data_IF_811214886764
#
_entry.id   IF_811214886764
#
_cell.length_a   1.000
_cell.length_b   1.000
_cell.length_c   1.000
_cell.angle_alpha   90.00
_cell.angle_beta   90.00
_cell.angle_gamma   90.00
#
_symmetry.space_group_name_H-M   'P 1'
#
loop_
_entity.id
_entity.type
_entity.pdbx_description
1 polymer ?
#
# COMPACT_ATOMS: atom_id res chain seq x y z
N UNK A 1 -12.26 13.76 6.83
CA UNK A 1 -10.98 13.26 6.58
C UNK A 1 -10.00 13.86 5.05
N UNK A 2 -9.19 14.43 5.65
CA UNK A 2 -8.48 15.07 4.35
C UNK A 2 -7.62 13.88 3.30
N UNK A 3 -7.79 14.30 2.39
CA UNK A 3 -6.66 12.93 1.65
C UNK A 3 -5.82 13.94 0.61
N UNK A 4 -4.74 13.42 1.04
CA UNK A 4 -3.16 13.45 -0.15
C UNK A 4 -2.38 12.48 -0.20
N UNK A 5 -1.36 13.17 -1.06
CA UNK A 5 0.11 12.02 -0.97
C UNK A 5 0.53 11.75 0.39
N UNK A 6 0.92 10.40 0.47
CA UNK A 6 1.38 10.14 1.58
C UNK A 6 2.50 10.40 2.29
N UNK A 7 3.62 10.97 1.52
CA UNK A 7 4.72 11.85 1.59
C UNK A 7 4.81 13.35 2.42
N UNK A 8 3.75 13.59 1.60
CA UNK A 8 2.84 15.07 2.02
C UNK A 8 2.41 15.16 3.61
N UNK A 9 1.56 13.88 3.76
CA UNK A 9 0.73 13.52 4.95
C UNK A 9 2.08 13.14 6.26
N UNK A 10 3.01 12.76 5.57
CA UNK A 10 4.05 11.74 6.96
C UNK A 10 5.50 13.37 6.91
N UNK A 11 5.24 13.92 5.93
CA UNK A 11 6.39 15.42 6.10
C UNK A 11 5.51 16.01 7.10
N UNK A 12 3.88 16.68 6.93
CA UNK A 12 3.63 17.42 8.39
C UNK A 12 3.43 16.88 10.06
N UNK A 13 3.31 14.97 9.44
CA UNK A 13 3.34 14.51 10.57
C UNK A 13 4.61 13.99 11.64
N UNK A 14 5.50 14.39 10.50
CA UNK A 14 7.01 14.32 11.33
C UNK A 14 7.56 15.71 11.69
N UNK A 15 7.28 16.96 11.13
CA UNK A 15 7.23 18.03 11.46
C UNK A 15 6.66 18.90 12.83
N UNK A 16 5.55 18.14 13.11
CA UNK A 16 4.55 18.60 14.30
C UNK A 16 5.32 17.29 15.45
N UNK A 17 5.85 16.70 15.05
CA UNK A 17 6.35 15.73 16.03
C UNK A 17 8.09 16.32 16.40
N UNK A 18 8.87 16.53 15.33
CA UNK A 18 9.80 17.96 15.70
C UNK A 18 9.75 18.78 17.16
N UNK A 19 8.60 19.55 16.38
CA UNK A 19 8.10 20.92 17.53
C UNK A 19 7.56 20.60 18.66
N UNK A 20 7.12 19.55 18.41
CA UNK A 20 6.44 19.06 20.07
C UNK A 20 7.25 17.81 20.80
N UNK A 21 8.59 18.17 20.47
CA UNK A 21 9.66 16.73 20.48
C UNK A 21 9.38 17.16 22.50
N UNK A 22 9.02 15.91 22.97
CA UNK A 22 9.38 16.48 24.68
C UNK A 22 7.66 16.57 25.15
N UNK A 23 6.94 17.20 24.65
CA UNK A 23 5.33 17.51 24.62
C UNK A 23 4.64 16.10 25.26
N UNK A 24 3.56 16.35 25.92
CA UNK A 24 2.59 15.25 26.31
C UNK A 24 1.31 15.05 25.48
N UNK A 25 1.14 16.20 24.38
CA UNK A 25 -0.01 16.46 23.23
C UNK A 25 -0.17 15.67 22.37
N UNK A 26 -0.79 14.65 22.09
CA UNK A 26 -1.14 14.13 20.87
C UNK A 26 -1.29 14.53 20.00
N UNK A 27 -0.69 14.22 18.55
CA UNK A 27 -0.56 15.18 17.38
C UNK A 27 -2.39 15.14 17.33
N UNK A 28 -3.03 16.52 16.39
CA UNK A 28 -4.28 16.44 16.51
C UNK A 28 -4.91 15.65 15.15
N UNK A 29 -4.17 15.32 14.73
CA UNK A 29 -4.39 14.16 13.15
C UNK A 29 -4.01 13.01 13.02
N UNK A 30 -4.49 12.27 12.25
CA UNK A 30 -3.31 10.59 12.33
C UNK A 30 -3.71 10.67 10.63
N UNK A 31 -2.43 10.01 10.61
CA UNK A 31 -1.92 9.07 9.30
C UNK A 31 -2.35 8.24 9.02
N UNK A 32 -2.99 8.00 8.13
CA UNK A 32 -3.51 6.27 7.35
C UNK A 32 -2.72 6.45 5.90
N UNK A 33 -2.88 5.43 5.66
CA UNK A 33 -2.62 5.04 3.88
C UNK A 33 -4.13 4.22 4.16
N UNK A 34 -4.46 4.85 2.75
CA UNK A 34 -5.59 4.25 2.36
C UNK A 34 -5.32 3.48 0.98
N UNK A 35 -5.49 2.04 0.68
CA UNK A 35 -5.13 1.51 -0.66
C UNK A 35 -6.73 0.92 -0.92
N UNK A 36 -6.95 0.68 -2.51
CA UNK A 36 -8.11 0.27 -3.29
C UNK A 36 -7.48 -1.24 -3.38
N UNK A 37 -8.49 -2.14 -3.70
CA UNK A 37 -7.93 -3.67 -3.05
C UNK A 37 -9.09 -4.26 -3.87
N UNK A 38 -9.05 -5.18 -4.64
CA UNK A 38 -9.93 -6.33 -5.38
C UNK A 38 -9.28 -7.48 -4.48
N UNK A 39 -10.10 -8.20 -4.14
CA UNK A 39 -10.22 -9.89 -3.53
C UNK A 39 -10.81 -10.74 -4.68
N UNK A 40 -9.72 -11.77 -4.70
CA UNK A 40 -9.65 -12.81 -6.06
C UNK A 40 -10.10 -14.00 -5.28
N UNK A 41 -10.71 -15.07 -6.03
CA UNK A 41 -11.13 -16.44 -5.84
C UNK A 41 -9.75 -16.96 -5.74
N UNK A 42 -9.65 -18.16 -5.78
CA UNK A 42 -8.62 -19.03 -6.17
C UNK A 42 -8.30 -19.35 -7.27
N UNK A 43 -8.64 -18.42 -8.18
CA UNK A 43 -8.61 -19.28 -9.39
C UNK A 43 -7.96 -17.69 -9.95
N UNK A 44 -7.93 -16.83 -9.21
CA UNK A 44 -7.53 -15.69 -9.70
C UNK A 44 -8.59 -14.73 -9.99
N UNK A 45 -9.56 -15.11 -10.36
CA UNK A 45 -11.08 -13.76 -10.36
C UNK A 45 -11.44 -13.28 -9.35
N UNK A 46 -11.62 -12.20 -9.70
CA UNK A 46 -12.42 -10.98 -9.15
C UNK A 46 -13.80 -11.28 -8.23
N UNK A 47 -13.21 -11.21 -7.02
CA UNK A 47 -14.88 -11.57 -6.17
C UNK A 47 -15.76 -10.57 -6.32
N UNK A 48 -15.69 -9.57 -6.50
CA UNK A 48 -16.49 -8.33 -6.46
C UNK A 48 -16.23 -7.21 -7.04
N UNK A 49 -17.64 -6.16 -7.75
CA UNK A 49 -17.65 -5.55 -8.72
C UNK A 49 -16.70 -4.13 -8.68
N UNK A 50 -16.98 -3.65 -7.13
CA UNK A 50 -16.01 -2.68 -6.35
C UNK A 50 -15.04 -2.91 -5.91
N UNK A 51 -13.54 -2.15 -5.31
CA UNK A 51 -12.67 -2.00 -4.87
C UNK A 51 -13.43 -1.99 -3.75
N UNK A 52 -12.87 -2.57 -2.77
CA UNK A 52 -12.43 -2.59 -1.15
C UNK A 52 -11.35 -1.25 -0.90
N UNK A 53 -11.81 -0.70 0.26
CA UNK A 53 -11.02 -0.09 1.11
C UNK A 53 -10.05 -0.48 1.98
N UNK A 54 -9.01 -0.20 2.16
CA UNK A 54 -8.50 -0.76 2.78
C UNK A 54 -7.83 0.28 3.60
N UNK A 55 -7.92 0.64 5.09
CA UNK A 55 -7.29 1.48 5.87
C UNK A 55 -6.34 1.32 6.49
N UNK A 56 -5.04 1.53 6.40
CA UNK A 56 -4.11 0.90 7.55
C UNK A 56 -3.29 2.38 8.20
N UNK A 57 -3.25 2.02 9.46
CA UNK A 57 -2.54 2.98 10.25
C UNK A 57 -1.33 2.26 11.46
N UNK A 58 -0.14 3.44 12.17
CA UNK A 58 0.50 2.39 13.13
C UNK A 58 1.06 1.57 12.29
N UNK A 59 1.16 0.63 13.44
CA UNK A 59 1.77 -0.47 13.30
C UNK A 59 1.59 -1.03 12.11
N UNK A 60 0.00 -1.63 11.81
CA UNK A 60 -0.67 -2.61 10.99
C UNK A 60 -0.12 -1.22 9.88
N UNK A 61 -0.06 -0.37 9.35
CA UNK A 61 0.30 0.22 7.72
C UNK A 61 1.90 -0.05 7.55
N UNK A 62 2.92 -0.10 9.20
CA UNK A 62 4.49 -0.61 8.80
C UNK A 62 4.33 -2.02 8.66
N UNK A 63 4.29 -2.87 9.39
CA UNK A 63 4.12 -4.14 8.75
C UNK A 63 3.30 -4.70 7.74
N UNK A 64 2.24 -4.29 7.43
CA UNK A 64 1.79 -4.68 5.94
C UNK A 64 2.51 -3.74 4.72
N UNK A 65 3.03 -2.81 4.63
CA UNK A 65 3.75 -1.92 3.51
C UNK A 65 5.42 -2.77 3.46
N UNK A 66 6.01 -3.01 4.56
CA UNK A 66 7.47 -3.52 4.43
C UNK A 66 6.99 -5.00 4.22
N UNK A 67 6.42 -5.74 4.78
CA UNK A 67 5.46 -7.04 4.35
C UNK A 67 5.15 -7.37 2.84
N UNK A 68 4.63 -6.30 2.17
CA UNK A 68 4.02 -6.04 0.47
C UNK A 68 5.61 -5.97 0.03
N UNK A 69 6.78 -4.65 0.03
CA UNK A 69 7.81 -4.57 -0.36
C UNK A 69 8.62 -5.60 -0.32
N UNK A 70 8.79 -6.60 0.74
CA UNK A 70 9.75 -7.96 0.67
C UNK A 70 8.79 -8.75 -0.20
N UNK A 71 7.78 -8.95 -0.70
CA UNK A 71 6.91 -9.49 -1.49
C UNK A 71 7.09 -9.74 -3.47
N UNK A 72 7.13 -8.22 -3.37
CA UNK A 72 7.21 -7.24 -4.20
C UNK A 72 8.77 -7.58 -5.16
N UNK A 73 9.78 -7.51 -3.73
CA UNK A 73 11.31 -8.05 -4.28
C UNK A 73 11.38 -8.93 -4.85
N UNK A 74 10.77 -10.02 -4.36
CA UNK A 74 11.10 -11.43 -4.50
C UNK A 74 9.88 -12.01 -5.65
N UNK A 75 9.07 -11.11 -6.05
CA UNK A 75 8.75 -11.30 -7.53
C UNK A 75 9.27 -10.99 -8.23
N UNK A 76 10.17 -9.52 -8.41
CA UNK A 76 10.60 -8.60 -9.34
C UNK A 76 12.33 -9.95 -9.80
N UNK A 77 13.01 -10.62 -8.42
CA UNK A 77 13.60 -11.34 -8.71
C UNK A 77 13.34 -12.79 -9.62
N UNK A 78 12.09 -12.53 -9.02
CA UNK A 78 11.74 -14.52 -9.93
C UNK A 78 10.80 -14.12 -11.12
N UNK A 79 10.76 -12.67 -12.00
CA UNK A 79 10.61 -12.40 -13.13
C UNK A 79 11.71 -12.49 -13.82
N UNK A 80 13.03 -11.79 -13.62
CA UNK A 80 13.71 -11.36 -13.88
C UNK A 80 14.21 -12.87 -14.86
N UNK A 81 14.80 -13.63 -13.49
CA UNK A 81 15.32 -15.23 -13.51
C UNK A 81 14.40 -15.98 -14.83
N UNK A 82 12.87 -15.72 -14.65
CA UNK A 82 12.13 -16.08 -15.49
C UNK A 82 12.32 -16.28 -16.70
N UNK A 83 12.42 -14.85 -17.13
CA UNK A 83 12.82 -13.65 -18.23
C UNK A 83 13.64 -13.80 -18.85
N UNK A 84 15.01 -14.01 -18.29
CA UNK A 84 16.65 -13.77 -18.49
C UNK A 84 16.69 -12.18 -18.58
N UNK A 85 16.08 -11.53 -18.23
CA UNK A 85 16.43 -10.28 -17.89
C UNK A 85 16.46 -9.16 -16.48
N UNK A 86 18.61 -9.28 -16.61
CA UNK A 86 19.25 -8.68 -15.64
C UNK A 86 19.63 -7.43 -15.49
N UNK A 87 18.34 -6.81 -16.29
CA UNK A 87 18.53 -5.11 -16.19
C UNK A 87 17.00 -4.99 -16.17
N UNK A 88 16.19 -5.42 -15.86
CA UNK A 88 14.90 -5.27 -15.74
C UNK A 88 15.02 -3.92 -14.80
N UNK A 89 14.54 -2.81 -14.89
CA UNK A 89 14.10 -1.62 -14.05
C UNK A 89 13.03 -2.23 -13.82
N UNK A 90 13.18 -2.18 -12.18
CA UNK A 90 11.87 -2.45 -11.12
C UNK A 90 10.64 -2.67 -11.46
N UNK A 91 9.48 -2.87 -11.23
CA UNK A 91 7.90 -3.22 -11.47
C UNK A 91 7.33 -1.69 -11.39
N UNK A 92 7.22 -1.09 -12.28
CA UNK A 92 6.16 0.06 -12.52
C UNK A 92 4.82 -0.05 -11.45
N UNK A 93 4.73 1.15 -10.91
CA UNK A 93 3.28 1.16 -10.49
C UNK A 93 1.91 0.57 -10.83
N UNK A 94 1.65 0.47 -12.47
CA UNK A 94 0.90 -0.17 -12.72
C UNK A 94 1.16 -1.66 -12.89
N UNK A 95 1.96 -2.23 -13.11
CA UNK A 95 2.09 -3.59 -13.35
C UNK A 95 2.26 -4.27 -11.57
N UNK A 96 2.95 -3.42 -10.45
CA UNK A 96 2.50 -3.48 -9.03
C UNK A 96 0.87 -3.53 -8.61
N UNK A 97 0.14 -2.52 -9.32
CA UNK A 97 -1.18 -2.51 -9.24
C UNK A 97 -2.04 -3.72 -9.44
N UNK A 98 -1.54 -4.45 -10.39
CA UNK A 98 -2.31 -5.76 -11.00
C UNK A 98 -1.96 -6.95 -10.58
N UNK A 99 -0.85 -6.88 -8.99
CA UNK A 99 -0.19 -8.00 -8.92
C UNK A 99 -1.28 -8.67 -7.47
N UNK A 100 -1.18 -9.91 -8.19
CA UNK A 100 -2.06 -10.73 -6.85
C UNK A 100 -1.16 -11.22 -5.37
N UNK A 101 -1.63 -10.58 -4.48
CA UNK A 101 -1.05 -11.03 -3.55
C UNK A 101 -1.63 -12.04 -2.30
N UNK A 102 -1.25 -13.30 -2.08
CA UNK A 102 -2.06 -13.83 -0.90
C UNK A 102 -1.36 -14.58 0.34
N UNK A 103 -0.97 -13.18 0.94
CA UNK A 103 -0.69 -13.72 2.85
C UNK A 103 -1.97 -14.59 3.50
N UNK A 104 -1.28 -14.73 4.64
CA UNK A 104 -1.49 -15.57 5.80
C UNK A 104 -1.61 -14.20 6.52
N UNK A 105 -2.81 -13.91 7.21
CA UNK A 105 -2.48 -12.54 8.53
C UNK A 105 -2.57 -13.59 9.92
N UNK A 106 -1.13 -12.71 11.03
CA UNK A 106 -1.52 -13.12 11.85
C UNK A 106 -1.57 -11.64 12.77
N UNK A 107 -1.67 -12.13 13.79
CA UNK A 107 -1.93 -11.06 15.49
C UNK A 107 -0.57 -11.16 15.88
N UNK A 108 -0.02 -9.85 15.81
CA UNK A 108 1.43 -9.70 16.62
C UNK A 108 1.59 -8.63 17.67
N UNK A 109 1.99 -8.39 18.74
CA UNK A 109 2.42 -7.21 19.12
C UNK A 109 3.16 -6.39 19.06
N UNK A 110 2.83 -5.19 18.54
CA UNK A 110 3.80 -3.92 18.21
C UNK A 110 3.96 -2.87 19.24
N UNK A 111 5.64 -2.71 19.06
CA UNK A 111 6.33 -1.89 20.46
C UNK A 111 6.26 -2.45 21.60
N UNK A 112 6.32 -1.38 22.50
CA UNK A 112 6.25 -2.08 24.42
C UNK A 112 4.52 -1.74 24.97
N UNK A 113 3.81 -1.75 23.38
CA UNK A 113 2.36 -1.40 23.79
C UNK A 113 1.73 -2.82 23.73
N UNK A 114 1.11 -2.99 24.59
CA UNK A 114 -0.44 -4.69 24.33
C UNK A 114 -1.28 -4.81 23.08
N UNK A 115 -0.98 -3.60 21.72
CA UNK A 115 -1.65 -3.53 20.75
C UNK A 115 -1.83 -4.67 19.58
N UNK A 116 -2.49 -5.56 19.92
CA UNK A 116 -2.46 -6.17 18.91
C UNK A 116 -2.64 -5.50 17.22
N UNK A 117 -1.89 -6.30 16.34
CA UNK A 117 -1.89 -5.61 15.16
C UNK A 117 -1.81 -6.98 14.14
N UNK A 118 -2.66 -6.51 12.94
CA UNK A 118 -2.81 -7.34 11.99
C UNK A 118 -1.75 -7.38 10.79
N UNK A 119 -0.93 -8.40 10.73
CA UNK A 119 0.28 -8.51 10.36
C UNK A 119 0.21 -9.48 9.08
N UNK A 120 0.48 -8.98 8.13
CA UNK A 120 0.87 -10.13 6.97
C UNK A 120 2.29 -10.86 7.55
N UNK A 121 2.20 -12.44 7.34
CA UNK A 121 3.19 -13.49 7.87
C UNK A 121 3.38 -14.13 7.17
N UNK A 122 2.99 -15.18 6.29
CA UNK A 122 3.36 -16.05 5.44
C UNK A 122 2.52 -15.70 3.64
N UNK A 123 3.05 -16.09 2.80
CA UNK A 123 2.41 -16.55 1.52
C UNK A 123 3.27 -17.22 0.54
N UNK A 124 3.13 -17.49 -0.68
CA UNK A 124 3.78 -18.13 -1.28
C UNK A 124 4.90 -17.32 -1.60
N UNK A 125 6.29 -18.01 -2.09
CA UNK A 125 6.91 -17.47 -2.56
C UNK A 125 7.42 -17.35 -4.02
N UNK A 126 7.52 -16.21 -4.81
CA UNK A 126 7.34 -16.39 -6.51
C UNK A 126 8.60 -17.10 -6.89
N UNK A 127 8.60 -17.84 -7.62
CA UNK A 127 9.45 -18.89 -8.15
C UNK A 127 9.56 -18.51 -9.72
N UNK A 128 10.28 -19.07 -10.40
CA UNK A 128 10.27 -18.65 -12.09
C UNK A 128 9.13 -19.55 -12.87
N UNK A 129 8.99 -20.52 -12.18
CA UNK A 129 8.06 -21.17 -12.68
C UNK A 129 6.70 -20.97 -12.23
N UNK A 130 6.55 -20.29 -11.37
CA UNK A 130 5.08 -20.23 -10.85
C UNK A 130 5.18 -18.70 -11.10
N UNK A 131 5.59 -17.79 -12.08
CA UNK A 131 5.46 -16.01 -11.75
C UNK A 131 4.27 -15.91 -12.85
N UNK A 132 3.76 -16.62 -13.09
CA UNK A 132 2.53 -16.22 -14.21
C UNK A 132 1.37 -16.37 -13.05
N UNK A 133 0.98 -17.04 -11.71
CA UNK A 133 -0.34 -17.00 -11.14
C UNK A 133 0.16 -16.00 -10.75
N UNK A 134 1.08 -15.05 -10.47
CA UNK A 134 0.81 -13.81 -9.65
C UNK A 134 0.20 -12.64 -10.43
N UNK A 135 -0.31 -13.08 -11.09
CA UNK A 135 -1.16 -11.38 -11.70
C UNK A 135 -2.53 -12.58 -12.35
N UNK A 136 -3.71 -11.82 -13.06
CA UNK A 136 -4.82 -11.95 -13.59
C UNK A 136 -4.54 -13.00 -14.52
N UNK A 137 -5.20 -14.07 -14.86
CA UNK A 137 -4.97 -14.99 -16.15
C UNK A 137 -5.93 -14.76 -17.41
N UNK A 138 -6.59 -13.28 -17.33
CA UNK A 138 -7.23 -13.33 -18.08
C UNK A 138 -6.72 -11.69 -18.64
N UNK A 139 -5.97 -11.06 -20.11
CA UNK A 139 -5.89 -9.76 -20.40
C UNK A 139 -6.78 -8.19 -19.68
N UNK A 140 -8.33 -9.22 -20.39
CA UNK A 140 -8.66 -8.30 -19.89
C UNK A 140 -8.87 -7.55 -18.34
N UNK A 141 -8.80 -8.65 -17.82
CA UNK A 141 -8.49 -8.17 -15.98
C UNK A 141 -7.27 -7.34 -16.14
N UNK A 142 -5.81 -7.60 -16.60
CA UNK A 142 -5.17 -6.22 -16.16
C UNK A 142 -5.29 -5.33 -16.86
N UNK A 143 -6.03 -5.20 -17.49
CA UNK A 143 -6.42 -3.97 -18.24
C UNK A 143 -7.42 -2.78 -17.44
N UNK A 144 -8.38 -3.94 -17.04
CA UNK A 144 -9.32 -3.30 -15.78
C UNK A 144 -8.38 -2.68 -14.57
N UNK A 145 -7.35 -3.37 -14.34
CA UNK A 145 -6.74 -2.52 -12.88
C UNK A 145 -6.07 -1.95 -13.59
N UNK A 146 -5.17 -1.89 -14.47
CA UNK A 146 -4.21 -0.64 -15.01
C UNK A 146 -5.52 0.61 -15.10
N UNK A 147 -6.73 0.62 -16.61
CA UNK A 147 -7.40 1.42 -16.29
C UNK A 147 -8.14 2.30 -14.66
N UNK A 148 -8.54 1.19 -13.76
CA UNK A 148 -8.71 1.65 -12.82
C UNK A 148 -7.45 2.51 -12.08
N UNK A 149 -6.55 2.13 -12.17
CA UNK A 149 -5.11 2.81 -11.70
C UNK A 149 -5.27 4.23 -11.81
N UNK A 150 -4.89 4.12 -13.44
CA UNK A 150 -4.70 5.61 -14.20
C UNK A 150 -6.17 6.81 -14.30
N UNK A 151 -7.47 6.10 -13.61
CA UNK A 151 -8.93 7.01 -13.68
C UNK A 151 -8.62 7.13 -11.82
N UNK A 152 -7.79 7.18 -11.11
CA UNK A 152 -7.92 7.15 -10.08
C UNK A 152 -7.32 8.78 -9.80
N UNK A 153 -8.33 9.63 -9.37
CA UNK A 153 -7.82 11.14 -9.98
C UNK A 153 -7.08 11.54 -8.46
N UNK A 154 -5.92 10.60 -7.88
CA UNK A 154 -4.77 10.78 -7.14
C UNK A 154 -4.27 12.42 -7.22
N UNK A 155 -4.02 13.59 -8.18
CA UNK A 155 -3.68 14.61 -8.53
C UNK A 155 -4.64 15.22 -8.20
N UNK A 156 -5.96 14.92 -7.85
CA UNK A 156 -6.83 15.74 -7.40
C UNK A 156 -7.24 16.02 -6.00
N UNK A 157 -6.87 15.06 -4.99
CA UNK A 157 -6.90 14.67 -3.79
C UNK A 157 -5.36 15.69 -3.49
N UNK A 158 -4.22 15.89 -4.23
CA UNK A 158 -3.58 16.29 -3.61
C UNK A 158 -2.76 17.68 -3.67
N UNK A 159 -3.75 18.15 -4.86
CA UNK A 159 -3.78 19.46 -5.02
C UNK A 159 -3.87 20.61 -4.03
N UNK A 160 -4.81 20.42 -3.16
CA UNK A 160 -5.71 21.24 -2.01
C UNK A 160 -5.45 21.19 -0.59
N UNK A 161 -4.21 19.36 -0.63
CA UNK A 161 -4.10 19.12 0.78
C UNK A 161 -3.41 20.17 1.59
N UNK A 162 -2.71 20.73 1.94
CA UNK A 162 -1.38 21.49 2.46
C UNK A 162 -2.86 22.78 3.25
N UNK A 163 -3.40 23.10 1.82
CA UNK A 163 -4.19 24.08 2.54
C UNK A 163 -5.92 23.58 3.12
N UNK A 164 -6.10 22.59 3.17
CA UNK A 164 -6.79 21.70 4.03
C UNK A 164 -6.67 21.76 5.34
N UNK A 165 -5.55 21.01 5.48
CA UNK A 165 -5.20 20.83 6.65
C UNK A 165 -4.54 22.13 7.67
N UNK A 166 -4.80 23.75 6.67
CA UNK A 166 -4.37 24.87 6.80
C UNK A 166 -5.39 25.33 7.74
N UNK A 167 -6.74 25.43 7.18
CA UNK A 167 -8.37 25.51 7.49
C UNK A 167 -8.36 24.74 8.15
N UNK A 168 -8.72 23.11 8.16
CA UNK A 168 -9.77 22.17 9.13
C UNK A 168 -8.53 22.49 10.37
N UNK A 169 -7.44 21.83 10.23
CA UNK A 169 -6.41 21.34 11.42
C UNK A 169 -6.05 22.21 11.87
N UNK A 170 -5.39 23.51 11.48
CA UNK A 170 -4.50 24.52 11.83
C UNK A 170 -2.91 24.28 11.95
N UNK A 171 -2.82 23.29 11.01
CA UNK A 171 -1.20 23.19 10.30
C UNK A 171 -0.99 23.73 9.33
N UNK A 172 0.15 24.61 9.60
CA UNK A 172 0.98 24.89 8.49
C UNK A 172 2.19 24.28 7.90
N UNK A 173 2.65 24.39 6.60
CA UNK A 173 3.22 23.32 6.19
C UNK A 173 4.77 24.10 6.24
#
# INVERSE_FOLDING_TARGET
TIMGFYEDAKYLWDNWKQENAGGKESAPFKVRRIMLVYLVDKNGKQAHSKPIVLSLGGGAQKNFVEKYSQFLEQLESAYAKATGDTNAEGFGEKMCASVIWTPTFGVTKFGGYNAKVLNPHKWVEPTPSTIADFWPKKDEDIDNYENIYECFPVEAYGKNFFKQMQEEVGINA
#
